data_IF_281677047927
#
_entry.id   IF_281677047927
#
_cell.length_a   1.000
_cell.length_b   1.000
_cell.length_c   1.000
_cell.angle_alpha   90.00
_cell.angle_beta   90.00
_cell.angle_gamma   90.00
#
_symmetry.space_group_name_H-M   'P 1'
#
loop_
_entity.id
_entity.type
_entity.pdbx_description
1 polymer ?
#
# COMPACT_ATOMS: atom_id res chain seq x y z
N UNK A 1 -75.59 -28.98 -0.87
CA UNK A 1 -74.83 -30.12 -1.64
C UNK A 1 -74.13 -29.89 -3.04
N UNK A 2 -73.63 -29.33 -3.49
CA UNK A 2 -72.71 -29.38 -4.62
C UNK A 2 -71.43 -29.51 -4.49
N UNK A 3 -70.35 -30.71 -4.56
CA UNK A 3 -69.27 -31.40 -4.75
C UNK A 3 -68.12 -30.26 -4.86
N UNK A 4 -67.06 -29.60 -4.39
CA UNK A 4 -65.98 -29.12 -4.95
C UNK A 4 -65.12 -30.46 -5.55
N UNK A 5 -64.98 -30.65 -6.49
CA UNK A 5 -63.92 -31.24 -7.00
C UNK A 5 -62.55 -30.71 -6.94
N UNK A 6 -61.73 -31.02 -6.09
CA UNK A 6 -60.73 -30.66 -5.40
C UNK A 6 -59.64 -31.88 -6.90
N UNK A 7 -58.90 -30.65 -8.14
CA UNK A 7 -57.89 -31.51 -8.46
C UNK A 7 -57.02 -32.23 -7.98
N UNK A 8 -56.51 -33.12 -7.99
CA UNK A 8 -55.41 -33.80 -7.73
C UNK A 8 -54.22 -33.25 -8.45
N UNK A 9 -52.78 -33.43 -7.72
CA UNK A 9 -51.92 -33.02 -7.91
C UNK A 9 -51.54 -33.93 -9.67
N UNK A 10 -51.66 -35.24 -9.19
CA UNK A 10 -51.66 -36.29 -10.55
C UNK A 10 -52.15 -36.00 -11.70
N UNK A 11 -53.44 -35.43 -11.80
CA UNK A 11 -54.47 -35.22 -13.05
C UNK A 11 -53.65 -34.06 -13.72
N UNK A 12 -53.15 -32.83 -13.39
CA UNK A 12 -52.14 -31.76 -13.71
C UNK A 12 -50.98 -32.26 -14.07
N UNK A 13 -50.01 -33.12 -13.34
CA UNK A 13 -49.06 -33.79 -13.64
C UNK A 13 -48.99 -34.81 -15.14
N UNK A 14 -50.35 -35.69 -15.08
CA UNK A 14 -51.08 -36.28 -16.36
C UNK A 14 -50.65 -35.00 -17.92
N UNK A 15 -51.83 -34.05 -16.86
CA UNK A 15 -51.97 -32.91 -18.23
C UNK A 15 -50.62 -32.20 -18.55
N UNK A 16 -49.45 -32.41 -18.04
CA UNK A 16 -47.58 -31.91 -18.49
C UNK A 16 -47.32 -32.71 -19.18
N UNK A 17 -47.63 -34.19 -19.06
CA UNK A 17 -46.65 -34.96 -19.19
C UNK A 17 -47.62 -35.43 -21.14
N UNK A 18 -48.83 -35.41 -20.75
CA UNK A 18 -49.86 -35.43 -22.22
C UNK A 18 -49.12 -34.21 -23.35
N UNK A 19 -48.47 -32.71 -22.85
CA UNK A 19 -48.19 -31.62 -23.23
C UNK A 19 -46.47 -31.66 -24.08
N UNK A 20 -46.35 -32.61 -23.37
CA UNK A 20 -44.18 -33.33 -23.45
C UNK A 20 -44.28 -33.90 -24.69
N UNK A 21 -45.14 -34.91 -24.84
CA UNK A 21 -45.27 -35.62 -26.06
C UNK A 21 -45.55 -34.90 -27.65
N UNK A 22 -46.04 -33.54 -27.61
CA UNK A 22 -45.58 -32.98 -28.72
C UNK A 22 -44.51 -32.83 -28.50
N UNK A 23 -43.95 -33.38 -30.10
CA UNK A 23 -42.89 -32.52 -30.29
C UNK A 23 -42.67 -31.25 -30.82
N UNK A 24 -41.16 -30.76 -29.82
CA UNK A 24 -41.41 -29.75 -30.02
C UNK A 24 -40.15 -28.93 -31.24
N UNK A 25 -40.83 -28.86 -32.00
CA UNK A 25 -40.00 -28.30 -33.45
C UNK A 25 -39.77 -27.16 -33.44
N UNK A 26 -39.65 -26.34 -32.40
CA UNK A 26 -38.86 -25.22 -32.44
C UNK A 26 -37.51 -25.19 -32.24
N UNK A 27 -37.20 -24.29 -33.09
CA UNK A 27 -35.48 -23.51 -33.15
C UNK A 27 -34.76 -23.31 -31.92
N UNK A 28 -33.61 -23.90 -32.29
CA UNK A 28 -33.05 -23.89 -30.79
C UNK A 28 -32.68 -21.59 -30.09
N UNK A 29 -32.37 -21.21 -31.12
CA UNK A 29 -32.64 -19.66 -31.13
C UNK A 29 -34.06 -19.36 -30.75
N UNK A 30 -35.00 -19.89 -30.89
CA UNK A 30 -36.57 -19.95 -30.28
C UNK A 30 -36.58 -20.40 -28.51
N UNK A 31 -36.22 -20.93 -28.37
CA UNK A 31 -36.16 -22.00 -26.89
C UNK A 31 -35.12 -20.64 -26.16
N UNK A 32 -34.00 -20.29 -26.84
CA UNK A 32 -33.23 -19.20 -26.17
C UNK A 32 -34.18 -18.04 -26.07
N UNK A 33 -34.78 -17.61 -26.90
CA UNK A 33 -35.52 -16.09 -26.87
C UNK A 33 -36.67 -16.78 -26.01
N UNK A 34 -37.50 -17.24 -25.85
CA UNK A 34 -38.59 -17.51 -24.84
C UNK A 34 -37.85 -17.84 -23.44
N UNK A 35 -36.77 -18.30 -23.45
CA UNK A 35 -36.15 -18.48 -22.20
C UNK A 35 -35.40 -17.18 -21.61
N UNK A 36 -35.41 -16.40 -22.24
CA UNK A 36 -34.51 -14.74 -21.93
C UNK A 36 -36.18 -14.29 -21.74
N UNK A 37 -37.16 -14.36 -22.39
CA UNK A 37 -38.22 -13.48 -22.08
C UNK A 37 -39.09 -13.82 -20.42
N UNK A 38 -39.06 -15.48 -20.50
CA UNK A 38 -39.38 -16.15 -19.27
C UNK A 38 -38.41 -15.47 -18.39
N UNK A 39 -37.53 -15.67 -18.39
CA UNK A 39 -36.31 -15.07 -17.39
C UNK A 39 -36.58 -13.72 -17.11
N UNK A 40 -37.12 -12.57 -18.26
CA UNK A 40 -37.35 -11.22 -18.03
C UNK A 40 -38.56 -11.07 -17.06
N UNK A 41 -39.48 -11.76 -17.47
CA UNK A 41 -40.63 -11.72 -16.86
C UNK A 41 -40.48 -11.92 -15.79
N UNK A 42 -40.06 -13.25 -15.08
CA UNK A 42 -39.63 -13.48 -13.32
C UNK A 42 -38.83 -12.73 -12.63
N UNK A 43 -37.86 -11.80 -13.29
CA UNK A 43 -37.05 -11.55 -12.40
C UNK A 43 -37.59 -9.55 -12.58
N UNK A 44 -38.52 -9.47 -13.50
CA UNK A 44 -39.49 -8.17 -13.21
C UNK A 44 -40.02 -8.26 -12.25
N UNK A 45 -41.03 -9.43 -12.14
CA UNK A 45 -42.01 -9.96 -11.14
C UNK A 45 -41.02 -9.82 -9.84
N UNK A 46 -39.79 -10.20 -9.87
CA UNK A 46 -38.98 -10.79 -8.42
C UNK A 46 -38.64 -9.46 -7.82
N UNK A 47 -38.28 -8.57 -8.99
CA UNK A 47 -37.67 -7.22 -8.65
C UNK A 47 -38.72 -6.30 -8.39
N UNK A 48 -39.56 -6.33 -8.13
CA UNK A 48 -41.12 -5.77 -8.14
C UNK A 48 -41.58 -6.03 -6.65
N UNK A 49 -41.29 -7.44 -6.34
CA UNK A 49 -41.50 -8.01 -5.33
C UNK A 49 -41.20 -7.89 -3.54
N UNK A 50 -40.17 -7.30 -3.84
CA UNK A 50 -39.56 -6.64 -2.40
C UNK A 50 -40.36 -5.43 -1.65
N UNK A 51 -40.98 -5.68 -1.05
CA UNK A 51 -41.60 -4.65 0.03
C UNK A 51 -40.87 -3.15 -0.03
N UNK A 52 -41.16 -1.94 -0.55
CA UNK A 52 -40.54 -1.06 -0.57
C UNK A 52 -41.05 -0.13 0.81
N UNK A 53 -40.05 -0.27 1.57
CA UNK A 53 -40.52 0.62 2.78
C UNK A 53 -40.71 2.16 2.62
N UNK A 54 -41.67 2.64 2.88
CA UNK A 54 -41.91 3.62 2.35
C UNK A 54 -40.90 5.11 2.78
N UNK A 55 -40.16 4.71 4.03
CA UNK A 55 -38.57 5.19 3.78
C UNK A 55 -37.88 5.38 2.81
N UNK A 56 -37.76 4.45 1.62
CA UNK A 56 -36.61 4.41 0.20
C UNK A 56 -37.09 5.52 -0.18
N UNK A 57 -37.77 5.83 -0.55
CA UNK A 57 -38.78 6.95 -1.41
C UNK A 57 -37.58 8.45 -0.48
N UNK A 58 -37.13 8.59 0.96
CA UNK A 58 -36.56 9.38 1.21
C UNK A 58 -35.40 9.04 1.48
N UNK A 59 -34.55 7.95 1.82
CA UNK A 59 -33.14 7.68 2.32
C UNK A 59 -33.07 6.44 1.27
N UNK A 60 -32.40 6.48 0.44
CA UNK A 60 -31.68 5.83 -0.39
C UNK A 60 -30.99 4.46 -0.01
N UNK A 61 -31.57 3.13 -0.28
CA UNK A 61 -30.43 2.07 0.38
C UNK A 61 -29.15 2.17 -0.11
N UNK A 62 -28.54 2.50 1.28
CA UNK A 62 -27.05 2.61 1.42
C UNK A 62 -26.16 1.51 1.42
N UNK A 63 -27.01 0.35 1.96
CA UNK A 63 -26.13 -0.80 2.73
C UNK A 63 -26.86 -2.19 1.84
N UNK A 64 -25.97 -2.63 0.93
CA UNK A 64 -26.20 -3.74 0.16
C UNK A 64 -25.46 -4.46 1.29
N UNK A 65 -26.24 -5.86 1.76
CA UNK A 65 -25.58 -6.99 2.31
C UNK A 65 -24.98 -8.17 0.99
N UNK A 66 -23.60 -8.64 1.20
CA UNK A 66 -22.80 -9.41 0.25
C UNK A 66 -23.85 -10.76 0.37
N UNK A 67 -23.85 -11.34 -0.38
CA UNK A 67 -24.33 -12.44 -0.91
C UNK A 67 -23.42 -12.91 0.08
N UNK A 68 -23.90 -14.50 0.65
CA UNK A 68 -23.54 -15.27 1.54
C UNK A 68 -22.69 -16.65 0.85
N UNK A 69 -22.05 -17.59 1.26
CA UNK A 69 -20.98 -18.68 0.46
C UNK A 69 -22.20 -19.37 0.13
N UNK A 70 -23.23 -19.76 0.30
CA UNK A 70 -24.17 -20.76 -0.04
C UNK A 70 -24.82 -20.03 -1.38
N UNK A 71 -25.06 -19.06 -1.46
CA UNK A 71 -25.42 -18.57 -2.58
C UNK A 71 -24.78 -18.22 -3.44
N UNK A 72 -24.20 -19.16 -4.15
CA UNK A 72 -23.17 -19.34 -5.92
C UNK A 72 -23.78 -18.29 -6.69
N UNK A 73 -25.28 -18.35 -7.22
CA UNK A 73 -25.52 -17.43 -8.19
C UNK A 73 -25.73 -16.45 -8.04
N UNK A 74 -25.82 -15.64 -6.80
CA UNK A 74 -25.41 -14.23 -6.25
C UNK A 74 -24.53 -13.92 -6.42
N UNK A 75 -23.03 -14.26 -5.65
CA UNK A 75 -21.83 -14.29 -5.74
C UNK A 75 -21.32 -14.44 -7.82
N UNK A 76 -21.65 -15.27 -8.54
CA UNK A 76 -20.88 -15.24 -10.05
C UNK A 76 -21.99 -13.97 -10.81
N UNK A 77 -23.30 -13.41 -10.06
CA UNK A 77 -23.66 -12.53 -10.73
C UNK A 77 -23.06 -11.36 -10.64
N UNK A 78 -22.59 -11.13 -9.14
CA UNK A 78 -22.16 -10.19 -8.70
C UNK A 78 -20.62 -9.66 -9.45
N UNK A 79 -19.89 -10.75 -9.30
CA UNK A 79 -18.02 -11.09 -10.35
C UNK A 79 -18.58 -10.61 -11.66
N UNK A 80 -19.57 -11.28 -12.35
CA UNK A 80 -19.94 -10.57 -13.94
C UNK A 80 -20.28 -8.83 -13.86
N UNK A 81 -21.29 -9.10 -13.35
CA UNK A 81 -21.47 -7.18 -13.26
C UNK A 81 -20.41 -6.23 -12.66
N UNK A 82 -19.95 -6.62 -11.64
CA UNK A 82 -18.43 -5.99 -11.27
C UNK A 82 -17.64 -6.20 -13.01
N UNK A 83 -17.27 -7.50 -13.18
CA UNK A 83 -15.84 -7.05 -14.92
C UNK A 83 -17.09 -6.41 -15.37
N UNK A 84 -17.78 -6.43 -16.04
CA UNK A 84 -18.78 -5.51 -16.77
C UNK A 84 -18.35 -4.25 -16.38
N UNK A 85 -18.90 -3.96 -15.21
CA UNK A 85 -18.59 -2.00 -14.97
C UNK A 85 -16.89 -1.59 -14.93
N UNK A 86 -16.17 -2.49 -14.25
CA UNK A 86 -15.11 -2.67 -14.13
C UNK A 86 -14.15 -2.25 -15.97
N UNK A 87 -14.64 -2.91 -16.96
CA UNK A 87 -14.42 -2.95 -18.44
C UNK A 87 -15.40 -1.58 -19.12
N UNK A 88 -16.14 -1.15 -18.90
CA UNK A 88 -16.61 0.13 -19.03
C UNK A 88 -16.05 1.10 -18.37
N UNK A 89 -15.58 1.26 -17.02
CA UNK A 89 -14.37 1.92 -16.59
C UNK A 89 -13.04 2.30 -17.07
N UNK A 90 -12.38 1.08 -17.37
CA UNK A 90 -11.14 1.01 -17.92
C UNK A 90 -11.53 1.49 -19.38
N UNK A 91 -12.47 1.65 -20.47
CA UNK A 91 -12.84 2.16 -21.68
C UNK A 91 -12.71 4.17 -21.64
N UNK A 92 -13.49 4.31 -20.35
CA UNK A 92 -13.49 5.75 -20.05
C UNK A 92 -11.95 6.18 -20.29
N UNK A 93 -11.27 5.30 -19.54
CA UNK A 93 -9.29 5.84 -19.52
C UNK A 93 -9.07 6.08 -21.13
N UNK A 94 -7.66 6.77 -20.70
CA UNK A 94 -7.05 7.29 -21.85
C UNK A 94 -6.27 6.21 -22.41
N UNK A 95 -6.31 5.77 -23.36
CA UNK A 95 -5.47 4.55 -24.06
C UNK A 95 -4.16 5.55 -24.59
N UNK A 96 -3.02 4.42 -25.31
CA UNK A 96 -1.96 4.88 -25.71
C UNK A 96 -1.84 5.68 -26.78
N UNK A 97 -2.51 6.02 -28.11
CA UNK A 97 -2.87 6.69 -28.74
C UNK A 97 -3.16 7.81 -28.31
N UNK A 98 -4.37 7.89 -27.57
CA UNK A 98 -5.21 8.93 -26.82
C UNK A 98 -3.97 10.13 -26.79
N UNK A 99 -3.46 9.44 -25.44
CA UNK A 99 -2.07 10.12 -25.21
C UNK A 99 -0.93 10.40 -25.59
N UNK A 100 -0.17 9.84 -26.91
CA UNK A 100 0.26 10.79 -28.16
C UNK A 100 -0.59 11.42 -28.98
N UNK A 101 -1.29 11.75 -29.40
CA UNK A 101 -1.97 12.26 -29.74
C UNK A 101 -2.27 13.69 -28.61
N UNK A 102 -2.69 13.30 -27.60
CA UNK A 102 -2.41 14.33 -26.26
C UNK A 102 -1.57 15.52 -26.07
N UNK A 103 -0.20 14.72 -26.27
CA UNK A 103 1.15 15.10 -26.30
C UNK A 103 1.48 15.59 -27.73
N UNK A 104 0.75 15.13 -29.12
CA UNK A 104 1.26 16.24 -30.18
C UNK A 104 0.11 17.74 -30.15
N UNK A 105 -0.51 17.45 -29.09
CA UNK A 105 -1.75 18.39 -29.67
C UNK A 105 -0.80 19.61 -28.86
N UNK A 106 -0.33 19.10 -27.48
CA UNK A 106 0.49 20.13 -26.51
C UNK A 106 1.61 20.77 -26.92
N UNK A 107 2.75 20.00 -27.85
CA UNK A 107 3.26 20.29 -28.43
C UNK A 107 3.44 21.47 -29.85
N UNK A 108 2.15 21.22 -30.30
CA UNK A 108 1.94 22.28 -31.01
C UNK A 108 0.69 23.44 -30.86
N UNK A 109 0.92 23.26 -29.77
CA UNK A 109 0.11 24.35 -29.13
C UNK A 109 1.46 25.36 -28.07
N UNK A 110 2.36 24.85 -28.12
CA UNK A 110 4.00 25.58 -27.46
C UNK A 110 3.96 26.80 -27.64
N UNK A 111 3.92 27.52 -26.34
CA UNK A 111 5.21 28.61 -26.55
C UNK A 111 6.41 28.63 -26.11
N UNK A 112 7.25 29.02 -27.28
CA UNK A 112 8.74 28.90 -26.91
C UNK A 112 9.07 30.07 -25.36
N UNK A 113 9.80 28.90 -24.57
CA UNK A 113 10.71 29.79 -23.54
C UNK A 113 11.48 30.98 -23.51
N UNK A 114 11.65 32.43 -23.53
CA UNK A 114 12.43 32.86 -23.60
C UNK A 114 13.98 32.95 -22.81
N UNK A 115 13.85 31.94 -21.76
CA UNK A 115 15.14 31.31 -21.24
C UNK A 115 15.43 30.13 -20.72
N UNK A 116 14.39 29.16 -21.30
CA UNK A 116 14.97 27.95 -20.80
C UNK A 116 14.40 26.90 -22.04
N UNK A 117 15.00 25.33 -22.07
CA UNK A 117 14.60 24.20 -23.06
C UNK A 117 13.55 23.97 -22.65
N UNK A 118 12.18 24.15 -21.12
CA UNK A 118 10.87 23.39 -21.60
C UNK A 118 10.20 23.95 -22.35
N UNK A 119 8.83 23.22 -23.01
CA UNK A 119 7.91 23.50 -23.90
C UNK A 119 7.39 24.06 -22.69
N UNK A 120 6.90 25.55 -22.73
CA UNK A 120 5.09 25.84 -21.97
C UNK A 120 4.15 26.34 -23.02
N UNK A 121 2.98 26.40 -22.20
CA UNK A 121 1.46 26.29 -22.72
C UNK A 121 0.97 27.60 -21.47
N UNK A 122 0.44 28.63 -22.43
CA UNK A 122 -0.35 29.51 -21.54
C UNK A 122 -1.92 28.94 -21.63
N UNK A 123 -2.63 29.90 -21.13
CA UNK A 123 -3.85 29.30 -20.75
C UNK A 123 -5.02 29.68 -21.93
N UNK A 124 -5.06 30.29 -22.14
CA UNK A 124 -5.98 30.37 -23.94
C UNK A 124 -4.91 29.27 -24.42
N UNK A 125 -4.28 28.93 -24.77
CA UNK A 125 -3.74 27.31 -25.54
C UNK A 125 -4.23 26.33 -24.93
N UNK A 126 -3.96 26.20 -23.47
CA UNK A 126 -4.46 25.29 -22.50
C UNK A 126 -6.19 25.03 -22.64
N UNK A 127 -6.92 26.21 -23.05
CA UNK A 127 -8.14 25.67 -23.38
C UNK A 127 -8.36 25.25 -25.12
N UNK A 128 -7.82 26.24 -26.14
CA UNK A 128 -8.01 25.59 -27.50
C UNK A 128 -7.79 24.25 -27.34
N UNK A 129 -6.22 23.26 -26.34
CA UNK A 129 -5.73 22.06 -26.19
C UNK A 129 -6.89 21.75 -25.99
N UNK A 130 -7.83 21.61 -24.53
CA UNK A 130 -8.36 20.82 -23.84
C UNK A 130 -10.66 20.90 -24.96
N UNK A 131 -10.29 20.98 -25.75
CA UNK A 131 -11.49 21.73 -26.94
C UNK A 131 -11.12 20.54 -28.18
N UNK A 132 -10.00 20.70 -28.70
CA UNK A 132 -9.72 19.79 -29.39
C UNK A 132 -9.25 18.54 -29.13
N UNK A 133 -8.96 18.34 -27.71
CA UNK A 133 -8.92 16.63 -27.05
C UNK A 133 -10.13 16.29 -26.84
N UNK A 134 -9.78 14.84 -26.95
CA UNK A 134 -11.40 13.82 -27.11
C UNK A 134 -11.83 14.25 -25.80
N UNK A 135 -13.51 13.91 -25.48
CA UNK A 135 -14.21 13.70 -24.81
C UNK A 135 -13.94 13.12 -23.12
N UNK A 136 -13.07 12.01 -23.37
CA UNK A 136 -12.33 11.88 -22.03
C UNK A 136 -11.20 12.43 -21.57
N UNK A 137 -10.37 13.91 -22.47
CA UNK A 137 -9.49 14.51 -21.86
C UNK A 137 -9.83 15.34 -20.86
N UNK A 138 -11.27 16.20 -21.27
CA UNK A 138 -12.24 17.14 -20.45
C UNK A 138 -11.92 17.04 -19.33
N UNK A 139 -12.14 16.01 -18.88
CA UNK A 139 -11.88 15.89 -16.60
C UNK A 139 -10.46 16.46 -16.35
N UNK A 140 -9.75 16.71 -17.37
CA UNK A 140 -8.36 17.14 -16.39
C UNK A 140 -8.00 18.69 -17.33
N UNK A 141 -8.90 18.56 -18.53
CA UNK A 141 -8.76 20.50 -18.58
C UNK A 141 -9.64 21.53 -17.65
N UNK A 142 -9.43 21.43 -16.35
CA UNK A 142 -10.18 22.22 -15.27
C UNK A 142 -9.07 23.55 -14.50
N UNK A 143 -9.78 24.62 -14.72
CA UNK A 143 -8.90 25.73 -14.23
C UNK A 143 -8.27 25.29 -12.92
N UNK A 144 -8.75 24.47 -12.05
CA UNK A 144 -8.21 24.37 -10.90
C UNK A 144 -7.47 23.28 -11.24
N UNK A 145 -6.60 22.57 -11.91
CA UNK A 145 -5.23 21.56 -12.17
C UNK A 145 -4.29 22.42 -12.97
N UNK A 146 -5.14 23.80 -13.96
CA UNK A 146 -4.11 24.82 -14.07
C UNK A 146 -3.18 25.58 -13.15
N UNK A 147 -4.52 26.37 -12.18
CA UNK A 147 -3.75 26.69 -11.09
C UNK A 147 -3.19 26.16 -9.64
N UNK A 148 -3.04 24.47 -10.01
CA UNK A 148 -2.56 23.79 -9.00
C UNK A 148 -0.92 23.81 -9.94
N UNK A 149 -0.67 23.74 -10.95
CA UNK A 149 0.76 23.47 -12.00
C UNK A 149 1.16 24.53 -12.00
N UNK A 150 0.38 25.73 -11.73
CA UNK A 150 1.29 27.24 -12.19
C UNK A 150 2.29 27.41 -10.85
N UNK A 151 3.43 27.51 -11.45
CA UNK A 151 4.62 27.57 -10.05
C UNK A 151 5.14 29.00 -10.78
N UNK A 152 5.21 29.73 -9.57
CA UNK A 152 5.79 30.98 -9.69
C UNK A 152 6.48 31.89 -10.94
N UNK A 153 5.82 31.23 -12.10
CA UNK A 153 6.00 31.93 -13.70
C UNK A 153 5.34 33.43 -13.37
N UNK A 154 5.85 34.70 -13.85
CA UNK A 154 5.48 35.77 -13.78
C UNK A 154 4.12 36.22 -15.11
N UNK A 155 4.56 35.02 -16.41
CA UNK A 155 3.31 35.47 -17.30
C UNK A 155 2.51 34.13 -16.77
N UNK A 156 2.10 33.51 -15.97
CA UNK A 156 0.92 32.62 -15.89
C UNK A 156 0.93 31.42 -16.94
N UNK A 157 2.11 30.94 -17.56
CA UNK A 157 2.41 29.82 -18.25
C UNK A 157 2.48 28.42 -16.94
N UNK A 158 2.72 27.46 -17.60
CA UNK A 158 2.47 25.70 -17.25
C UNK A 158 3.60 25.35 -18.07
N UNK A 159 4.26 23.99 -17.39
CA UNK A 159 5.24 23.25 -18.09
C UNK A 159 4.46 22.40 -19.07
N UNK A 160 4.29 21.56 -20.15
CA UNK A 160 3.81 20.96 -20.86
C UNK A 160 3.63 20.12 -20.35
N UNK A 161 5.56 19.46 -19.92
CA UNK A 161 6.18 18.06 -19.72
C UNK A 161 5.39 17.72 -18.35
N UNK A 162 5.47 18.94 -16.97
CA UNK A 162 4.51 18.88 -16.26
C UNK A 162 2.96 18.16 -15.91
N UNK A 163 2.15 18.88 -16.97
CA UNK A 163 1.13 19.08 -17.46
C UNK A 163 0.82 17.55 -17.86
N UNK A 164 1.42 17.09 -18.49
CA UNK A 164 1.63 15.32 -19.74
C UNK A 164 1.92 14.79 -18.69
N UNK A 165 2.59 14.74 -17.77
CA UNK A 165 3.07 14.08 -16.03
C UNK A 165 2.14 13.80 -15.30
N UNK A 166 0.65 14.71 -15.17
CA UNK A 166 0.04 15.10 -13.94
C UNK A 166 -1.48 14.03 -14.67
N UNK A 167 -1.35 14.01 -16.21
CA UNK A 167 -2.51 13.06 -16.59
C UNK A 167 -2.12 11.89 -17.12
N UNK A 168 -0.36 11.35 -17.24
CA UNK A 168 -0.05 10.36 -16.90
C UNK A 168 -0.19 9.69 -15.37
N UNK A 169 0.12 10.10 -14.83
CA UNK A 169 -0.02 10.17 -13.08
C UNK A 169 -1.74 9.50 -12.94
N UNK A 170 -2.42 10.66 -13.10
CA UNK A 170 -3.96 10.49 -13.48
C UNK A 170 -4.43 9.02 -13.57
N UNK A 171 -4.27 9.22 -14.98
CA UNK A 171 -4.75 8.08 -15.99
C UNK A 171 -4.21 6.66 -14.98
N UNK A 172 -2.87 6.22 -14.55
CA UNK A 172 -2.23 5.41 -14.21
C UNK A 172 -3.27 4.69 -13.01
N UNK A 173 -3.37 6.20 -12.36
CA UNK A 173 -3.91 6.02 -10.83
C UNK A 173 -4.76 4.79 -10.95
N UNK A 174 -5.80 5.62 -11.58
CA UNK A 174 -6.95 4.95 -11.83
C UNK A 174 -6.86 3.61 -12.74
N UNK A 175 -5.66 3.14 -13.67
CA UNK A 175 -5.88 1.98 -14.30
C UNK A 175 -4.85 0.97 -13.28
N UNK A 176 -4.60 1.58 -12.20
CA UNK A 176 -3.72 0.80 -10.95
C UNK A 176 -5.11 0.25 -10.41
N UNK A 177 -5.88 1.14 -10.03
CA UNK A 177 -7.25 0.96 -9.06
C UNK A 177 -8.23 0.47 -9.67
N UNK A 178 -8.27 0.17 -11.22
CA UNK A 178 -9.11 -0.78 -11.73
C UNK A 178 -8.77 -2.27 -11.72
N UNK A 179 -7.35 -2.28 -12.14
CA UNK A 179 -6.56 -3.49 -11.95
C UNK A 179 -6.57 -3.89 -10.19
N UNK A 180 -6.33 -3.33 -9.37
CA UNK A 180 -6.67 -4.08 -8.00
C UNK A 180 -8.04 -4.54 -7.94
N UNK A 181 -9.04 -3.80 -8.27
CA UNK A 181 -10.96 -4.10 -8.26
C UNK A 181 -10.50 -5.55 -9.11
N UNK A 182 -10.33 -6.04 -9.90
CA UNK A 182 -10.60 -7.25 -10.41
C UNK A 182 -10.01 -8.21 -9.31
N UNK A 183 -8.87 -8.01 -8.48
CA UNK A 183 -8.45 -9.28 -7.46
C UNK A 183 -9.50 -9.21 -6.18
N UNK A 184 -10.22 -8.30 -6.22
CA UNK A 184 -10.83 -8.57 -4.95
C UNK A 184 -12.36 -8.96 -5.00
N UNK A 185 -12.16 -10.26 -4.73
CA UNK A 185 -13.09 -11.39 -5.35
C UNK A 185 -14.33 -11.18 -4.63
N UNK A 186 -14.38 -10.79 -3.47
CA UNK A 186 -15.61 -10.42 -2.92
C UNK A 186 -16.42 -8.88 -2.43
N UNK A 187 -15.72 -8.14 -3.76
CA UNK A 187 -16.00 -7.08 -3.67
C UNK A 187 -16.77 -6.46 -2.39
N UNK A 188 -15.99 -6.26 -1.52
CA UNK A 188 -15.95 -5.80 -0.40
C UNK A 188 -14.92 -4.57 -0.10
N UNK A 189 -14.34 -4.23 -0.98
CA UNK A 189 -13.29 -2.77 -1.00
C UNK A 189 -12.25 -2.82 -0.50
N UNK A 190 -11.63 -4.14 -0.54
CA UNK A 190 -10.43 -4.66 0.52
C UNK A 190 -9.70 -5.35 -0.02
N UNK A 191 -8.24 -5.20 0.04
CA UNK A 191 -7.47 -6.73 -0.96
C UNK A 191 -6.99 -7.16 0.68
N UNK A 192 -6.92 -8.75 0.19
CA UNK A 192 -5.64 -9.91 0.89
C UNK A 192 -4.12 -10.03 0.34
N UNK A 193 -3.96 -10.45 1.32
CA UNK A 193 -2.07 -10.34 1.30
C UNK A 193 -2.13 -11.33 -0.42
N UNK A 194 -2.87 -12.39 -0.68
CA UNK A 194 -3.20 -13.18 -1.30
C UNK A 194 -3.04 -12.55 -3.23
N UNK A 195 -4.07 -11.54 -2.81
CA UNK A 195 -4.79 -10.84 -3.58
C UNK A 195 -4.07 -9.97 -4.63
N UNK A 196 -2.94 -9.06 -3.80
CA UNK A 196 -1.68 -8.43 -3.91
C UNK A 196 0.06 -9.40 -4.55
N UNK A 197 -0.70 -10.12 -4.15
CA UNK A 197 0.56 -11.19 -4.29
C UNK A 197 0.93 -11.70 -5.65
N UNK A 198 -1.10 -12.09 -5.94
CA UNK A 198 -1.09 -12.09 -7.76
C UNK A 198 -0.42 -10.54 -8.68
N UNK A 199 -1.14 -10.02 -7.88
CA UNK A 199 -1.19 -7.94 -8.88
C UNK A 199 0.38 -8.06 -9.16
N UNK A 200 1.10 -8.44 -7.71
CA UNK A 200 2.55 -7.86 -8.31
C UNK A 200 3.04 -8.89 -8.70
N UNK A 201 2.65 -10.16 -8.75
CA UNK A 201 3.30 -11.55 -10.01
C UNK A 201 3.33 -10.87 -11.03
N UNK A 202 1.75 -10.50 -11.83
CA UNK A 202 2.17 -9.92 -12.75
C UNK A 202 2.26 -8.79 -13.66
N UNK A 203 2.99 -7.75 -11.97
CA UNK A 203 3.53 -6.66 -12.41
C UNK A 203 5.08 -6.62 -12.68
N UNK A 204 5.60 -7.72 -12.57
CA UNK A 204 7.31 -7.86 -12.46
C UNK A 204 7.42 -7.91 -13.72
N UNK A 205 6.93 -8.55 -14.90
CA UNK A 205 7.92 -8.01 -16.07
C UNK A 205 7.26 -6.98 -16.93
N UNK A 206 6.48 -6.31 -16.36
CA UNK A 206 6.54 -4.98 -17.24
C UNK A 206 7.01 -3.40 -16.31
N UNK A 207 8.08 -4.07 -15.29
CA UNK A 207 9.16 -3.32 -14.74
C UNK A 207 10.60 -3.32 -15.31
N UNK A 208 10.76 -2.31 -15.83
CA UNK A 208 12.30 -2.18 -16.16
C UNK A 208 13.57 -3.00 -15.25
N UNK A 209 13.26 -1.97 -13.98
CA UNK A 209 14.11 -2.40 -13.19
C UNK A 209 14.18 -3.81 -12.13
N UNK A 210 12.95 -4.77 -13.02
CA UNK A 210 13.22 -6.57 -12.45
C UNK A 210 13.49 -6.86 -13.28
N UNK A 211 13.89 -6.50 -14.66
CA UNK A 211 13.83 -7.73 -16.05
C UNK A 211 15.02 -8.69 -15.45
N UNK A 212 15.98 -8.07 -15.38
CA UNK A 212 16.94 -9.43 -14.81
C UNK A 212 16.65 -10.12 -13.38
N UNK A 213 15.84 -9.75 -13.18
CA UNK A 213 15.59 -10.98 -11.71
C UNK A 213 15.50 -12.79 -12.35
N UNK A 214 16.20 -13.59 -11.32
CA UNK A 214 15.56 -15.16 -11.55
C UNK A 214 14.43 -15.13 -10.84
N UNK A 215 14.12 -16.10 -11.67
CA UNK A 215 12.54 -16.51 -11.51
C UNK A 215 12.54 -17.21 -10.27
N UNK A 216 13.24 -17.55 -9.78
CA UNK A 216 13.24 -18.73 -8.02
C UNK A 216 13.36 -17.74 -7.50
N UNK A 217 13.89 -16.12 -7.17
CA UNK A 217 13.74 -15.31 -6.77
C UNK A 217 11.83 -14.77 -6.91
N UNK A 218 11.12 -14.89 -7.63
CA UNK A 218 9.66 -14.01 -7.89
C UNK A 218 9.58 -14.06 -6.44
N UNK A 219 9.01 -15.75 -6.39
CA UNK A 219 8.07 -15.68 -4.51
C UNK A 219 8.83 -14.66 -3.56
N UNK A 220 10.18 -14.92 -3.82
CA UNK A 220 10.80 -13.70 -2.46
C UNK A 220 10.73 -12.00 -2.28
N UNK A 221 10.40 -12.02 -3.72
CA UNK A 221 10.23 -10.46 -4.23
C UNK A 221 9.20 -10.32 -3.98
N UNK A 222 8.19 -10.97 -4.26
CA UNK A 222 6.76 -10.53 -4.14
C UNK A 222 6.26 -10.42 -2.89
N UNK A 223 6.90 -11.95 -1.92
CA UNK A 223 6.48 -11.67 -0.27
C UNK A 223 7.39 -10.51 0.32
N UNK A 224 8.37 -10.01 -0.17
CA UNK A 224 9.10 -8.64 0.22
C UNK A 224 8.21 -7.47 -0.27
N UNK A 225 7.79 -7.42 -1.46
CA UNK A 225 7.06 -6.08 -1.77
C UNK A 225 5.63 -6.25 -1.18
N UNK A 226 4.66 -7.20 -1.34
CA UNK A 226 3.45 -7.20 -0.42
C UNK A 226 3.82 -6.67 1.02
N UNK A 227 4.55 -7.36 1.91
CA UNK A 227 4.94 -7.31 3.30
C UNK A 227 5.13 -5.16 3.38
N UNK A 228 6.08 -5.09 2.81
CA UNK A 228 6.47 -3.52 2.39
C UNK A 228 5.02 -2.87 2.87
N UNK A 229 4.13 -3.40 1.66
CA UNK A 229 2.68 -2.68 1.58
C UNK A 229 2.04 -2.73 2.86
N UNK A 230 2.06 -3.74 3.30
CA UNK A 230 1.25 -3.88 4.20
C UNK A 230 1.64 -3.56 5.79
N UNK A 231 3.13 -3.44 5.93
CA UNK A 231 3.76 -2.69 6.85
C UNK A 231 3.59 -1.09 6.93
N UNK A 232 3.28 -0.65 5.97
CA UNK A 232 3.33 1.40 6.10
C UNK A 232 1.85 1.36 5.80
N UNK A 233 0.82 0.36 5.00
CA UNK A 233 -0.58 0.80 4.02
C UNK A 233 -1.41 0.26 5.61
N UNK A 234 -1.17 -0.73 6.66
CA UNK A 234 -1.85 -1.27 7.88
C UNK A 234 -0.93 -0.91 9.38
N UNK A 235 -0.58 -0.13 9.64
CA UNK A 235 -0.28 0.22 11.10
C UNK A 235 -1.00 -0.59 12.04
N UNK A 236 -2.46 -1.10 11.75
CA UNK A 236 -3.07 -1.48 12.68
C UNK A 236 -2.84 -3.01 12.69
N UNK A 237 -2.82 -3.47 11.28
CA UNK A 237 -2.49 -5.18 11.30
C UNK A 237 -3.92 -5.54 11.33
N UNK A 238 -4.69 -4.67 10.67
CA UNK A 238 -6.37 -5.15 10.75
C UNK A 238 -6.63 -6.26 9.48
N UNK A 239 -5.60 -6.51 8.76
CA UNK A 239 -5.56 -7.85 7.52
C UNK A 239 -6.17 -7.22 6.27
N UNK A 240 -7.38 -5.77 6.56
CA UNK A 240 -8.36 -5.61 5.80
C UNK A 240 -8.18 -3.85 5.29
N UNK A 241 -7.85 -3.70 4.15
CA UNK A 241 -7.37 -2.18 3.75
C UNK A 241 -8.21 -1.88 2.29
N UNK A 242 -8.50 -0.75 2.17
CA UNK A 242 -9.49 -0.36 1.59
C UNK A 242 -7.95 -0.02 0.27
N UNK A 243 -9.16 -0.38 -1.04
CA UNK A 243 -8.62 -0.19 -2.18
C UNK A 243 -8.01 1.11 -2.66
N UNK A 244 -8.39 2.08 -2.45
CA UNK A 244 -8.73 3.56 -2.49
C UNK A 244 -7.09 3.90 -1.66
N UNK A 245 -6.46 3.70 -0.47
CA UNK A 245 -5.58 4.00 -0.30
C UNK A 245 -4.49 3.17 -0.45
N UNK A 246 -4.11 2.22 -1.05
CA UNK A 246 -3.45 1.10 -1.45
C UNK A 246 -3.59 1.84 -3.07
N UNK A 247 -3.83 1.78 -3.86
CA UNK A 247 -4.16 2.67 -4.89
C UNK A 247 -3.17 3.12 -5.28
N UNK A 248 -3.01 4.90 -4.44
CA UNK A 248 -2.25 5.71 -4.43
C UNK A 248 -1.09 5.47 -3.78
N UNK A 249 -0.43 4.51 -3.22
CA UNK A 249 0.59 4.29 -2.95
C UNK A 249 1.25 2.78 -3.31
N UNK A 250 0.36 2.42 -3.91
CA UNK A 250 1.12 1.39 -5.37
C UNK A 250 1.19 1.81 -6.16
N UNK A 251 0.14 2.75 -6.49
CA UNK A 251 0.70 3.59 -7.81
C UNK A 251 2.06 4.64 -7.17
N UNK A 252 2.17 5.24 -6.96
CA UNK A 252 3.23 6.14 -6.29
C UNK A 252 4.85 5.07 -6.30
N UNK A 253 4.69 4.16 -5.73
CA UNK A 253 5.86 2.99 -6.02
C UNK A 253 6.05 2.80 -7.19
N UNK A 254 5.16 2.04 -7.81
CA UNK A 254 5.40 1.69 -9.31
C UNK A 254 5.99 2.73 -10.43
N UNK A 255 5.37 4.18 -10.00
CA UNK A 255 5.77 5.28 -11.01
C UNK A 255 7.16 5.17 -10.76
N UNK A 256 7.90 5.11 -9.28
CA UNK A 256 9.28 4.91 -9.18
C UNK A 256 10.15 4.01 -9.43
N UNK A 257 9.54 2.87 -10.07
CA UNK A 257 10.18 1.48 -10.07
C UNK A 257 9.94 1.66 -11.92
N UNK A 258 9.09 2.46 -12.47
CA UNK A 258 9.29 2.40 -14.11
C UNK A 258 10.06 3.80 -14.52
N UNK A 259 11.03 4.43 -13.50
CA UNK A 259 11.95 5.81 -13.75
C UNK A 259 13.04 4.71 -13.85
N UNK A 260 13.73 4.62 -15.11
CA UNK A 260 14.81 4.29 -15.55
C UNK A 260 16.62 4.80 -15.25
N UNK A 261 15.90 6.53 -15.00
CA UNK A 261 17.24 7.00 -14.85
C UNK A 261 17.55 7.16 -13.85
N UNK A 262 17.34 6.74 -12.47
CA UNK A 262 17.51 6.30 -11.32
C UNK A 262 18.80 6.11 -10.65
N UNK A 263 20.04 7.09 -10.42
CA UNK A 263 21.23 6.67 -9.97
C UNK A 263 20.98 5.36 -9.05
N UNK A 264 22.22 4.30 -9.26
CA UNK A 264 22.61 3.14 -8.56
C UNK A 264 21.94 3.33 -6.95
N UNK A 265 22.80 4.68 -6.51
CA UNK A 265 22.59 5.02 -5.05
C UNK A 265 20.70 4.93 -4.52
N UNK A 266 20.11 5.70 -5.56
CA UNK A 266 18.82 5.98 -5.39
C UNK A 266 17.93 4.90 -5.69
N UNK A 267 18.52 3.77 -6.54
CA UNK A 267 17.83 2.32 -6.89
C UNK A 267 18.09 1.56 -5.14
N UNK A 268 19.17 2.07 -4.48
CA UNK A 268 19.43 1.06 -3.25
C UNK A 268 18.69 1.49 -2.61
N UNK A 269 18.44 3.20 -1.37
CA UNK A 269 17.12 3.50 -1.18
C UNK A 269 15.81 3.49 -1.86
N UNK A 270 15.72 2.83 -2.70
CA UNK A 270 14.50 2.77 -3.29
C UNK A 270 14.12 1.05 -2.66
N UNK A 271 12.90 0.96 -1.80
CA UNK A 271 12.51 -0.56 -1.18
C UNK A 271 12.22 -1.51 -2.07
N UNK A 272 11.33 -0.80 -3.14
CA UNK A 272 10.93 -1.91 -4.39
C UNK A 272 11.66 -2.10 -5.55
N UNK A 273 13.20 -1.76 -5.84
CA UNK A 273 14.10 -1.83 -6.44
C UNK A 273 14.44 -3.61 -6.63
N UNK A 274 15.02 -3.67 -7.09
CA UNK A 274 15.79 -5.68 -6.92
C UNK A 274 16.56 -5.16 -6.55
N UNK A 275 17.84 -4.60 -6.17
CA UNK A 275 19.18 -4.75 -5.52
C UNK A 275 18.37 -4.22 -3.86
N UNK A 276 17.75 -3.61 -3.56
CA UNK A 276 17.04 -3.32 -2.06
C UNK A 276 16.68 -4.37 -1.69
N UNK A 277 16.06 -5.48 -2.57
CA UNK A 277 15.57 -6.93 -1.72
C UNK A 277 15.91 -7.45 -2.17
N UNK A 278 17.12 -8.00 -3.29
CA UNK A 278 18.29 -8.53 -2.60
C UNK A 278 19.29 -8.53 -1.64
N UNK A 279 19.48 -7.60 -1.34
CA UNK A 279 20.24 -6.37 -0.09
C UNK A 279 19.52 -7.65 1.07
N UNK A 280 18.56 -7.20 1.50
CA UNK A 280 17.34 -7.80 2.15
C UNK A 280 17.61 -9.47 2.27
N UNK A 281 16.99 -9.98 1.22
CA UNK A 281 17.21 -11.56 1.13
C UNK A 281 18.64 -12.10 1.65
N UNK A 282 19.65 -11.47 0.81
CA UNK A 282 21.16 -11.80 1.16
C UNK A 282 21.48 -11.90 2.67
N UNK A 283 21.32 -10.48 3.35
CA UNK A 283 21.09 -10.28 4.34
C UNK A 283 20.49 -11.49 5.51
N UNK A 284 19.33 -11.83 4.77
CA UNK A 284 18.63 -13.13 5.45
C UNK A 284 19.58 -14.58 5.38
N UNK A 285 20.04 -14.74 4.07
CA UNK A 285 20.81 -15.75 3.86
C UNK A 285 22.32 -15.95 4.70
N UNK A 286 22.92 -14.40 5.20
CA UNK A 286 23.90 -14.38 5.43
C UNK A 286 23.85 -14.90 7.23
N UNK A 287 22.87 -14.77 7.60
CA UNK A 287 22.38 -14.98 9.40
C UNK A 287 21.88 -16.73 9.23
N UNK A 288 21.07 -17.42 8.63
CA UNK A 288 20.58 -18.27 8.14
C UNK A 288 21.94 -19.01 7.88
N UNK A 289 22.75 -19.31 8.79
CA UNK A 289 24.20 -20.52 8.98
C UNK A 289 23.93 -22.04 8.74
N UNK A 290 22.46 -22.14 9.24
CA UNK A 290 22.31 -23.95 9.17
C UNK A 290 21.46 -24.09 7.65
N UNK A 291 21.28 -23.08 7.26
CA UNK A 291 19.94 -23.14 5.75
C UNK A 291 19.04 -24.06 6.39
N UNK A 292 18.29 -23.98 7.30
CA UNK A 292 16.80 -24.38 8.03
C UNK A 292 15.98 -23.45 6.98
N UNK A 293 15.78 -22.43 6.43
CA UNK A 293 15.74 -21.12 6.07
C UNK A 293 14.56 -20.72 6.82
N UNK A 294 14.66 -20.82 8.37
CA UNK A 294 14.24 -20.22 9.54
C UNK A 294 15.17 -19.38 10.65
N UNK A 295 15.26 -18.15 11.51
CA UNK A 295 16.33 -17.72 11.90
C UNK A 295 15.96 -17.71 13.58
N UNK A 296 17.14 -18.23 14.34
CA UNK A 296 17.37 -18.65 15.62
C UNK A 296 17.72 -17.29 16.30
N UNK A 297 17.35 -16.74 17.64
CA UNK A 297 17.76 -15.79 18.25
C UNK A 297 18.92 -15.29 18.14
N UNK A 298 20.07 -16.67 18.27
CA UNK A 298 21.58 -16.29 18.21
C UNK A 298 22.33 -16.00 16.99
N UNK A 299 21.25 -16.31 15.55
CA UNK A 299 21.49 -16.21 14.65
C UNK A 299 21.26 -14.32 14.17
N UNK A 300 19.93 -13.86 14.49
CA UNK A 300 19.34 -12.67 14.62
C UNK A 300 20.46 -11.76 15.34
N UNK A 301 20.91 -12.38 16.43
CA UNK A 301 22.10 -11.33 17.23
C UNK A 301 23.04 -10.96 16.69
N UNK A 302 23.21 -10.98 15.20
CA UNK A 302 24.65 -10.81 14.33
C UNK A 302 24.14 -10.02 13.54
N UNK A 303 22.73 -9.61 13.36
CA UNK A 303 22.01 -8.90 12.48
C UNK A 303 22.85 -6.87 12.72
N UNK A 304 23.05 -6.81 10.90
CA UNK A 304 23.90 -5.19 11.15
C UNK A 304 25.06 -5.36 11.84
N UNK A 305 25.31 -4.45 12.68
CA UNK A 305 26.71 -4.50 13.54
C UNK A 305 26.46 -5.56 15.19
N UNK A 306 25.59 -6.19 15.15
CA UNK A 306 25.38 -7.00 16.41
C UNK A 306 25.57 -5.91 17.62
N UNK A 307 24.96 -5.06 17.16
CA UNK A 307 24.61 -4.10 18.68
C UNK A 307 23.72 -3.82 19.15
N UNK A 308 22.72 -5.04 18.75
CA UNK A 308 21.21 -4.43 19.28
C UNK A 308 20.93 -5.51 20.75
N UNK A 309 20.25 -4.90 21.51
CA UNK A 309 20.60 -5.70 23.23
C UNK A 309 20.05 -7.06 23.20
N UNK A 310 20.31 -7.92 24.02
CA UNK A 310 19.91 -9.22 24.30
C UNK A 310 18.35 -9.15 24.74
N UNK A 311 18.27 -8.04 25.45
CA UNK A 311 16.40 -7.60 25.69
C UNK A 311 15.88 -7.59 25.14
N UNK A 312 16.06 -6.38 24.06
CA UNK A 312 15.13 -6.15 23.15
C UNK A 312 14.60 -7.70 22.20
N UNK A 313 15.90 -8.37 21.51
CA UNK A 313 15.88 -9.75 20.82
C UNK A 313 15.15 -10.37 21.69
N UNK A 314 15.16 -10.53 23.12
CA UNK A 314 14.07 -11.54 23.84
C UNK A 314 12.54 -10.87 23.38
N UNK A 315 12.57 -9.78 23.66
CA UNK A 315 10.85 -9.36 23.21
C UNK A 315 10.65 -9.79 21.71
N UNK A 316 11.90 -9.73 20.70
CA UNK A 316 10.89 -9.82 19.45
C UNK A 316 10.66 -10.97 19.27
N UNK A 317 11.20 -12.02 19.42
CA UNK A 317 10.84 -13.39 20.03
C UNK A 317 9.97 -13.47 20.38
N UNK A 318 9.37 -12.75 21.89
CA UNK A 318 7.96 -13.38 22.73
C UNK A 318 6.87 -12.43 22.37
N UNK A 319 7.14 -11.43 20.84
CA UNK A 319 6.01 -10.71 20.62
C UNK A 319 5.44 -10.90 19.05
N UNK A 320 6.57 -11.51 18.52
CA UNK A 320 6.84 -12.56 17.05
C UNK A 320 6.70 -13.80 17.05
N UNK A 321 5.45 -13.71 15.57
CA UNK A 321 5.23 -15.01 15.31
C UNK A 321 6.76 -15.76 15.44
N UNK A 322 6.96 -16.91 15.87
CA UNK A 322 8.15 -18.13 16.11
C UNK A 322 7.47 -19.21 16.22
N UNK A 323 8.11 -20.09 15.45
CA UNK A 323 7.91 -21.19 15.16
C UNK A 323 9.30 -22.55 15.94
N UNK A 324 8.65 -22.92 17.17
CA UNK A 324 9.68 -24.09 17.86
C UNK A 324 10.85 -22.80 18.49
N UNK A 325 10.53 -21.17 18.71
CA UNK A 325 11.84 -20.49 18.73
C UNK A 325 12.49 -19.68 17.47
N UNK A 326 11.90 -20.18 16.17
CA UNK A 326 12.60 -19.66 15.14
C UNK A 326 11.64 -18.77 14.51
N UNK A 327 12.20 -18.04 14.06
CA UNK A 327 11.76 -16.73 13.40
C UNK A 327 11.51 -17.16 11.62
N UNK A 328 10.65 -16.77 10.72
CA UNK A 328 10.24 -17.10 9.22
C UNK A 328 10.67 -15.58 8.67
N UNK A 329 11.38 -16.34 7.19
CA UNK A 329 11.29 -14.57 6.84
C UNK A 329 10.40 -13.54 6.53
N UNK A 330 9.02 -14.28 6.75
CA UNK A 330 7.66 -12.97 6.96
C UNK A 330 8.01 -11.93 7.72
N UNK A 331 8.09 -12.86 9.13
CA UNK A 331 8.62 -11.66 10.28
C UNK A 331 9.66 -11.25 10.56
N UNK A 332 11.03 -12.14 9.49
CA UNK A 332 11.97 -11.16 9.59
C UNK A 332 12.37 -10.01 8.79
N UNK A 333 11.12 -9.84 7.90
CA UNK A 333 10.96 -8.96 6.92
C UNK A 333 10.04 -7.48 7.83
N UNK A 334 9.25 -7.95 8.89
CA UNK A 334 8.37 -6.73 9.33
C UNK A 334 9.55 -6.12 10.60
N UNK A 335 10.65 -7.38 10.68
CA UNK A 335 11.83 -6.63 11.69
C UNK A 335 12.49 -5.81 11.20
N UNK A 336 13.23 -6.10 9.95
CA UNK A 336 13.70 -4.89 9.23
C UNK A 336 13.15 -3.99 8.69
N UNK A 337 12.03 -3.77 8.30
CA UNK A 337 11.11 -2.49 7.77
C UNK A 337 10.99 -2.20 9.33
N UNK A 338 10.45 -2.67 9.89
CA UNK A 338 10.73 -1.35 11.58
C UNK A 338 12.12 -0.93 11.69
N UNK A 339 13.00 -1.33 11.45
CA UNK A 339 14.60 -0.85 12.09
C UNK A 339 14.99 -0.40 11.13
N UNK A 340 14.90 -0.20 9.94
CA UNK A 340 15.54 0.39 8.77
C UNK A 340 14.60 2.28 8.54
N UNK A 341 13.41 2.22 8.95
CA UNK A 341 12.38 3.58 9.26
C UNK A 341 11.59 4.04 10.41
N UNK A 342 12.78 3.89 11.21
CA UNK A 342 12.24 4.28 12.47
C UNK A 342 11.76 5.55 12.86
N UNK A 343 11.72 6.04 11.65
CA UNK A 343 10.82 7.15 11.33
C UNK A 343 9.23 7.52 11.34
N UNK A 344 8.93 6.07 10.57
CA UNK A 344 7.70 6.05 9.91
C UNK A 344 6.75 5.75 11.36
N UNK A 345 5.44 5.99 11.75
CA UNK A 345 4.83 5.84 12.36
C UNK A 345 4.27 4.34 12.54
N UNK A 346 4.31 3.58 11.55
CA UNK A 346 4.26 2.02 11.64
C UNK A 346 5.01 1.76 12.14
N UNK A 347 6.62 1.68 11.86
CA UNK A 347 7.04 1.21 12.39
C UNK A 347 7.76 1.54 13.78
N UNK A 348 7.12 3.14 14.16
CA UNK A 348 7.44 3.39 15.96
C UNK A 348 6.34 2.43 16.48
N UNK A 349 5.32 2.48 16.05
CA UNK A 349 4.23 1.27 16.59
C UNK A 349 4.82 -0.13 16.74
N UNK A 350 5.36 -0.40 15.62
CA UNK A 350 5.98 -2.09 16.29
C UNK A 350 6.56 -2.17 16.66
N UNK A 351 7.97 -1.64 17.02
CA UNK A 351 9.15 -1.20 17.82
C UNK A 351 8.69 -0.43 19.56
N UNK A 352 7.47 0.24 19.86
CA UNK A 352 6.52 0.71 20.61
C UNK A 352 5.51 -0.84 21.17
N UNK A 353 5.55 -1.65 20.41
CA UNK A 353 4.59 -2.65 21.16
C UNK A 353 6.18 -3.61 21.65
N UNK A 354 7.57 -3.33 21.11
CA UNK A 354 8.41 -4.50 21.58
C UNK A 354 9.18 -3.88 23.19
N UNK A 355 8.43 -2.86 23.06
CA UNK A 355 9.02 -1.62 24.60
C UNK A 355 7.84 -1.96 25.45
N UNK A 356 6.83 -1.98 24.98
CA UNK A 356 5.69 -1.94 25.78
C UNK A 356 5.59 -3.75 26.48
N UNK A 357 6.30 -3.71 27.65
CA UNK A 357 6.13 -5.31 28.08
C UNK A 357 5.13 -5.70 28.92
N UNK A 358 4.16 -4.60 29.05
CA UNK A 358 2.72 -4.88 29.93
C UNK A 358 1.55 -4.90 28.86
N UNK A 359 1.72 -4.32 27.68
CA UNK A 359 0.48 -3.96 26.73
C UNK A 359 -0.49 -3.28 27.24
N UNK A 360 0.34 -2.29 28.12
CA UNK A 360 -1.11 -1.33 28.86
C UNK A 360 -1.05 0.28 27.87
N UNK A 361 -0.47 0.19 26.75
CA UNK A 361 -0.26 1.52 25.74
C UNK A 361 0.64 2.16 25.83
N UNK A 362 1.04 2.62 26.96
CA UNK A 362 2.09 3.34 27.38
C UNK A 362 3.40 2.73 27.95
N UNK A 363 4.69 3.43 28.28
CA UNK A 363 6.27 3.32 28.41
C UNK A 363 6.33 4.27 29.97
N UNK A 364 6.53 3.08 30.69
CA UNK A 364 6.76 4.06 32.29
C UNK A 364 8.43 4.32 32.39
N UNK A 365 8.41 4.62 33.26
CA UNK A 365 10.14 4.57 33.89
C UNK A 365 11.00 3.61 34.26
N UNK A 366 9.95 2.61 34.88
CA UNK A 366 10.59 1.35 34.92
C UNK A 366 11.36 0.14 33.29
N UNK A 367 9.95 0.68 32.58
CA UNK A 367 10.06 0.21 31.29
C UNK A 367 11.35 0.45 30.87
N UNK A 368 11.49 1.99 30.63
CA UNK A 368 12.65 2.27 30.18
C UNK A 368 14.56 1.94 30.93
N UNK A 369 14.47 2.50 32.36
CA UNK A 369 15.03 1.43 32.86
C UNK A 369 15.68 -0.15 32.72
N UNK A 370 14.36 -0.85 32.36
CA UNK A 370 14.69 -1.81 32.13
C UNK A 370 15.83 -2.17 31.01
N UNK A 371 15.18 -1.57 29.98
CA UNK A 371 15.87 -1.45 28.23
C UNK A 371 17.61 -1.10 28.32
N UNK A 372 17.27 0.37 29.32
CA UNK A 372 18.69 1.14 29.47
C UNK A 372 19.84 0.00 29.81
N UNK A 373 19.24 -0.84 31.21
CA UNK A 373 19.92 -1.39 32.07
C UNK A 373 21.09 -2.38 31.10
N UNK A 374 20.66 -3.09 29.70
CA UNK A 374 21.40 -4.27 28.94
C UNK A 374 21.76 -3.15 28.39
N UNK A 375 21.82 -1.86 28.03
CA UNK A 375 22.60 -1.01 27.16
C UNK A 375 24.58 -0.75 27.71
N UNK A 376 23.84 -0.10 29.40
CA UNK A 376 24.89 -0.08 30.29
C UNK A 376 25.67 -1.04 30.57
N UNK A 377 24.99 -2.56 30.26
CA UNK A 377 25.96 -3.97 30.50
C UNK A 377 27.16 -3.99 29.34
N UNK A 378 26.46 -3.61 28.07
CA UNK A 378 27.45 -3.82 27.36
C UNK A 378 28.41 -2.57 27.08
N UNK A 379 27.97 -1.22 27.49
CA UNK A 379 29.03 -0.22 27.38
C UNK A 379 30.11 -0.60 28.72
N UNK A 380 30.31 -1.08 29.53
CA UNK A 380 30.91 -1.97 30.53
C UNK A 380 31.50 -2.83 30.03
N UNK A 381 31.25 -3.86 29.27
CA UNK A 381 31.51 -5.24 28.20
C UNK A 381 33.06 -4.39 27.56
N UNK A 382 32.37 -2.96 26.75
CA UNK A 382 32.87 -2.21 25.36
C UNK A 382 34.39 -1.58 26.51
N UNK A 383 34.32 -1.18 27.84
CA UNK A 383 35.42 -0.65 28.63
C UNK A 383 34.69 0.91 28.92
N UNK A 384 33.63 1.20 28.52
CA UNK A 384 33.02 2.54 28.24
C UNK A 384 32.54 3.33 29.70
N UNK A 385 32.43 4.28 29.81
CA UNK A 385 32.18 4.95 31.05
C UNK A 385 30.58 5.31 30.94
N UNK A 386 29.88 4.90 32.63
CA UNK A 386 28.78 4.18 32.83
C UNK A 386 27.83 5.64 32.76
N UNK A 387 26.70 5.94 31.66
CA UNK A 387 25.80 6.85 31.55
C UNK A 387 24.85 6.83 33.19
N UNK A 388 24.72 7.46 34.01
CA UNK A 388 23.37 7.70 34.96
C UNK A 388 22.19 7.52 34.36
N UNK A 389 21.56 6.39 34.61
CA UNK A 389 19.69 6.49 33.89
C UNK A 389 19.13 7.53 33.74
N UNK A 390 19.01 8.46 34.94
CA UNK A 390 18.69 9.37 35.70
C UNK A 390 18.42 10.74 34.40
N UNK A 391 19.92 10.81 34.06
CA UNK A 391 20.05 11.67 32.95
C UNK A 391 19.56 11.86 31.65
N UNK A 392 19.27 10.01 31.11
CA UNK A 392 18.79 9.89 29.98
C UNK A 392 17.58 9.75 30.08
N UNK A 393 17.03 9.71 31.23
CA UNK A 393 15.55 9.43 31.26
C UNK A 393 15.09 10.83 31.19
N UNK A 394 15.78 12.06 32.15
CA UNK A 394 15.66 13.19 31.91
C UNK A 394 15.29 13.56 30.34
N UNK A 395 16.06 13.77 29.81
CA UNK A 395 16.93 13.86 28.55
C UNK A 395 15.08 13.27 26.90
N UNK A 396 14.98 11.79 27.70
CA UNK A 396 13.63 11.23 27.23
C UNK A 396 12.52 12.19 26.86
N UNK A 397 12.32 12.07 28.34
CA UNK A 397 11.04 13.73 29.14
C UNK A 397 10.77 14.43 28.14
N UNK A 398 12.03 14.68 28.17
CA UNK A 398 12.18 16.82 27.36
C UNK A 398 12.21 16.15 26.18
N UNK A 399 12.91 15.53 25.33
CA UNK A 399 12.43 15.11 23.92
C UNK A 399 10.87 14.60 23.09
N UNK A 400 10.33 13.92 24.22
CA UNK A 400 9.29 13.55 23.94
C UNK A 400 8.17 14.44 24.43
N UNK A 401 8.44 15.14 25.25
CA UNK A 401 7.03 15.88 26.25
C UNK A 401 5.89 15.92 26.22
N UNK A 402 5.91 14.06 27.03
CA UNK A 402 4.51 13.60 26.49
C UNK A 402 3.32 14.82 27.93
N UNK A 403 2.15 14.27 27.13
CA UNK A 403 0.91 14.81 27.94
C UNK A 403 0.63 14.31 29.40
N UNK A 404 1.07 12.96 29.47
CA UNK A 404 1.41 12.43 30.97
C UNK A 404 2.71 12.63 31.56
N UNK A 405 3.03 13.81 32.42
CA UNK A 405 4.54 13.47 33.39
C UNK A 405 5.07 12.51 33.28
N UNK A 406 4.69 11.29 33.52
CA UNK A 406 4.99 9.80 33.88
C UNK A 406 4.62 9.25 32.92
N UNK A 407 4.27 9.19 31.90
CA UNK A 407 3.94 8.00 31.02
C UNK A 407 4.27 8.33 29.18
N UNK A 408 4.47 7.75 28.88
CA UNK A 408 4.96 8.12 27.45
C UNK A 408 4.12 7.00 26.20
N UNK A 409 3.44 7.39 25.75
CA UNK A 409 2.18 7.40 24.94
C UNK A 409 2.80 7.34 23.65
N UNK A 410 2.08 6.50 22.49
CA UNK A 410 2.82 6.03 21.07
C UNK A 410 2.74 7.33 20.47
N UNK A 411 1.39 8.21 20.67
CA UNK A 411 0.72 9.51 20.06
C UNK A 411 2.09 10.50 20.40
N UNK A 412 2.23 10.25 21.58
CA UNK A 412 3.24 11.32 21.88
C UNK A 412 4.68 11.12 21.72
N UNK A 413 5.40 9.32 21.07
CA UNK A 413 6.11 9.37 20.17
C UNK A 413 6.06 10.37 18.96
N UNK A 414 5.20 9.84 18.07
CA UNK A 414 4.91 10.26 16.64
C UNK A 414 4.79 12.13 16.89
N UNK A 415 4.06 12.49 17.81
CA UNK A 415 4.21 14.33 17.91
C UNK A 415 5.27 14.80 18.11
N UNK A 416 6.11 13.62 18.84
CA UNK A 416 7.81 14.36 19.39
C UNK A 416 8.40 14.94 18.25
N UNK A 417 8.46 13.93 16.69
CA UNK A 417 9.60 13.38 16.19
C UNK A 417 10.49 13.37 16.32
N UNK A 418 10.81 12.97 17.41
CA UNK A 418 12.13 12.32 18.03
C UNK A 418 11.88 10.97 18.19
N UNK A 419 10.59 9.94 17.91
CA UNK A 419 10.17 8.76 18.30
C UNK A 419 11.63 7.58 17.61
N UNK A 420 12.04 8.06 16.85
CA UNK A 420 12.96 7.51 15.99
C UNK A 420 14.66 7.57 17.15
N UNK A 421 15.10 8.67 17.53
CA UNK A 421 16.08 8.54 18.58
C UNK A 421 15.83 7.98 19.55
N UNK A 422 15.08 8.35 20.59
CA UNK A 422 14.66 7.27 21.63
C UNK A 422 14.17 6.12 21.27
N UNK A 423 13.63 5.25 20.40
CA UNK A 423 13.83 3.98 20.02
C UNK A 423 15.06 3.75 19.99
N UNK A 424 16.24 4.29 19.10
CA UNK A 424 17.23 3.60 18.90
C UNK A 424 18.25 3.92 20.01
N UNK A 425 18.11 5.16 21.01
CA UNK A 425 18.59 5.15 22.33
C UNK A 425 18.24 3.71 23.20
N UNK A 426 17.17 2.58 23.06
CA UNK A 426 16.59 2.20 23.72
C UNK A 426 16.79 0.48 23.71
N UNK A 427 17.33 0.25 21.76
CA UNK A 427 17.37 -1.12 21.61
C UNK A 427 18.69 -1.22 21.25
N UNK A 428 19.64 -0.11 20.56
CA UNK A 428 21.03 -0.17 19.85
C UNK A 428 21.97 0.60 20.72
N UNK A 429 23.18 0.07 21.53
CA UNK A 429 24.39 0.28 21.70
C UNK A 429 25.14 1.28 20.80
N UNK A 430 24.95 1.14 19.35
CA UNK A 430 25.13 2.05 18.47
C UNK A 430 24.64 3.12 18.17
N UNK A 431 23.28 3.14 18.02
CA UNK A 431 22.21 4.45 18.03
C UNK A 431 22.65 4.80 19.16
N UNK A 432 22.49 4.42 20.62
CA UNK A 432 22.58 5.64 21.60
C UNK A 432 24.57 5.79 21.78
N UNK A 433 25.23 5.20 21.09
CA UNK A 433 26.79 6.11 20.84
C UNK A 433 26.76 7.00 20.08
N UNK A 434 26.24 6.58 19.45
CA UNK A 434 25.88 7.98 18.16
C UNK A 434 25.29 9.24 18.18
N UNK A 435 24.12 8.86 19.29
CA UNK A 435 23.14 9.84 19.99
C UNK A 435 23.82 10.50 21.12
N UNK A 436 24.66 9.81 21.77
CA UNK A 436 25.78 10.59 22.90
C UNK A 436 27.16 11.53 22.42
N UNK A 437 27.81 11.26 21.21
CA UNK A 437 28.69 11.61 20.51
C UNK A 437 28.24 12.64 19.21
N UNK A 438 26.87 13.06 19.48
CA UNK A 438 26.07 13.95 18.34
C UNK A 438 26.48 15.34 18.07
N UNK A 439 27.02 16.39 19.37
CA UNK A 439 27.65 17.30 19.21
C UNK A 439 29.47 17.33 18.27
N UNK A 440 30.13 15.83 18.92
CA UNK A 440 31.11 16.06 17.88
C UNK A 440 31.29 15.74 16.58
N UNK A 441 30.14 14.59 16.48
CA UNK A 441 29.93 14.48 15.06
C UNK A 441 29.50 15.50 14.43
N UNK A 442 28.74 16.79 14.56
CA UNK A 442 28.09 17.76 14.11
C UNK A 442 29.37 18.93 14.36
N UNK A 443 30.76 18.64 14.80
CA UNK A 443 31.80 19.50 14.93
C UNK A 443 32.17 19.46 13.82
N UNK A 444 32.69 17.86 13.39
CA UNK A 444 33.31 17.39 12.30
C UNK A 444 33.17 17.32 11.10
N UNK A 445 31.62 17.45 10.81
CA UNK A 445 31.03 18.21 9.51
C UNK A 445 30.58 19.40 9.52
N UNK A 446 30.88 20.25 10.03
CA UNK A 446 31.08 21.41 10.33
C UNK A 446 32.76 21.67 9.56
N UNK A 447 33.74 21.08 10.42
CA UNK A 447 35.24 21.62 9.91
C UNK A 447 35.17 20.92 8.92
N UNK A 448 34.67 19.77 8.12
CA UNK A 448 35.15 19.42 6.79
C UNK A 448 34.65 20.17 6.19
N UNK A 449 33.14 20.59 6.02
CA UNK A 449 32.75 21.60 5.64
C UNK A 449 33.47 23.23 4.83
N UNK A 450 34.01 23.15 6.21
CA UNK A 450 34.45 24.80 6.62
C UNK A 450 35.90 24.67 5.54
N UNK A 451 36.76 23.23 5.82
CA UNK A 451 37.63 23.06 4.34
C UNK A 451 37.14 23.10 3.33
N UNK A 452 36.58 23.14 2.64
CA UNK A 452 36.15 23.07 1.28
C UNK A 452 36.03 24.20 0.83
N UNK A 453 36.16 25.36 1.93
CA UNK A 453 35.87 26.71 1.50
C UNK A 453 37.24 27.70 1.53
N UNK A 454 38.38 26.87 1.47
CA UNK A 454 39.66 27.31 1.69
C UNK A 454 40.74 26.99 0.23
N UNK A 455 40.16 26.04 -0.28
CA UNK A 455 41.29 26.24 -1.43
C UNK A 455 40.71 26.63 -3.06
N UNK A 456 40.64 27.89 -3.18
CA UNK A 456 40.85 28.29 -4.69
C UNK A 456 41.68 29.42 -4.65
N UNK A 457 42.56 29.81 -4.98
CA UNK A 457 43.26 30.92 -5.20
C UNK A 457 43.26 31.89 -6.53
#
# INVERSE_FOLDING_TARGET
MANEKTTHWSDILKRRLANSTRKDERNEDEKKAEETELFTKYYSEWKAGSNRDSSYKKIPRFYYRLPAEDEVLLQKLREESRAVFLQRKSRELLDNEELQNLWFLLDKHQVPPMSGEEAMISYEAYLKVGEKAGPKCKQFFTARVYGKLLHSDPYGRISIMQFFNYVMRKVWLHQTRIGLSLYDVAGQGYLRESDLENYILELIPTLPQLDGLEKSFYSFYVCTAVRKFFFFLDPLRTGEREICTQSKKISWAASRLRDEELSKESQESNWFSAPSALRVYGQYLNLDKDHNGMLSKEELSRYGTATLTAVFLDRVYQECLTYDGEMDYKTYLDFVLALENRKEPAALQYIFKLLDMENQGYLTVFSLNYFFRAIQEQMKIHGQEVISFQDVKDEIFDMVKPKDPYKITLQDLVNSCQGDTVSSILIDLNGFWTYENREVLVANDNDSNSALDLDDP
#
